data_IF_548147109131
#
_entry.id   IF_548147109131
#
_cell.length_a   1.000
_cell.length_b   1.000
_cell.length_c   1.000
_cell.angle_alpha   90.00
_cell.angle_beta   90.00
_cell.angle_gamma   90.00
#
_symmetry.space_group_name_H-M   'P 1'
#
loop_
_entity.id
_entity.type
_entity.pdbx_description
1 polymer ?
#
# COMPACT_ATOMS: atom_id res chain seq x y z
N UNK A 1 -14.38 -17.81 -72.84
CA UNK A 1 -15.41 -17.61 -72.29
C UNK A 1 -14.77 -17.43 -70.84
N UNK A 2 -15.15 -16.19 -70.18
CA UNK A 2 -14.90 -16.11 -69.01
C UNK A 2 -15.51 -16.99 -67.42
N UNK A 3 -14.78 -17.42 -66.99
CA UNK A 3 -15.45 -17.60 -65.53
C UNK A 3 -14.55 -17.39 -64.51
N UNK A 4 -14.96 -16.14 -63.32
CA UNK A 4 -14.54 -15.37 -62.10
C UNK A 4 -14.97 -16.28 -61.29
N UNK A 5 -13.43 -16.18 -60.33
CA UNK A 5 -13.27 -16.53 -59.12
C UNK A 5 -14.86 -15.91 -58.23
N UNK A 6 -14.92 -16.64 -56.97
CA UNK A 6 -15.75 -16.55 -56.16
C UNK A 6 -15.48 -17.02 -54.59
N UNK A 7 -13.35 -16.54 -54.24
CA UNK A 7 -13.73 -17.31 -52.81
C UNK A 7 -14.40 -16.52 -51.34
N UNK A 8 -15.79 -17.27 -50.98
CA UNK A 8 -16.34 -16.51 -50.34
C UNK A 8 -16.35 -16.79 -49.12
N UNK A 9 -15.89 -15.62 -47.75
CA UNK A 9 -16.09 -15.16 -46.68
C UNK A 9 -15.55 -16.21 -45.70
N UNK A 10 -13.91 -15.95 -45.62
CA UNK A 10 -13.67 -15.86 -44.10
C UNK A 10 -14.19 -14.64 -43.16
N UNK A 11 -15.58 -14.52 -43.63
CA UNK A 11 -16.13 -13.21 -42.63
C UNK A 11 -17.16 -13.57 -41.24
N UNK A 12 -17.23 -14.85 -40.81
CA UNK A 12 -17.75 -15.40 -39.73
C UNK A 12 -17.02 -15.54 -38.20
N UNK A 13 -15.79 -14.90 -38.41
CA UNK A 13 -14.97 -15.68 -37.34
C UNK A 13 -14.47 -13.97 -36.57
N UNK A 14 -14.42 -12.96 -37.36
CA UNK A 14 -13.66 -11.32 -36.60
C UNK A 14 -14.62 -10.83 -35.43
N UNK A 15 -16.18 -11.67 -35.34
CA UNK A 15 -17.09 -10.55 -34.51
C UNK A 15 -16.99 -10.76 -33.10
N UNK A 16 -16.21 -12.07 -32.98
CA UNK A 16 -16.23 -12.48 -31.58
C UNK A 16 -14.91 -11.47 -30.78
N UNK A 17 -14.18 -10.93 -31.27
CA UNK A 17 -12.96 -9.95 -30.76
C UNK A 17 -13.60 -9.02 -30.44
N UNK A 18 -14.65 -8.65 -30.25
CA UNK A 18 -15.23 -6.99 -30.22
C UNK A 18 -15.64 -6.46 -28.68
N UNK A 19 -15.42 -7.80 -27.34
CA UNK A 19 -16.00 -8.33 -26.00
C UNK A 19 -14.46 -8.18 -25.17
N UNK A 20 -13.82 -7.16 -25.71
CA UNK A 20 -12.91 -6.26 -24.58
C UNK A 20 -13.32 -5.30 -24.06
N UNK A 21 -14.17 -5.86 -22.82
CA UNK A 21 -14.57 -4.65 -21.86
C UNK A 21 -13.54 -3.65 -21.81
N UNK A 22 -14.39 -2.15 -22.13
CA UNK A 22 -13.76 -1.23 -21.91
C UNK A 22 -13.36 -1.07 -20.28
N UNK A 23 -12.52 -1.53 -19.86
CA UNK A 23 -11.74 -1.15 -18.46
C UNK A 23 -11.64 0.59 -18.23
N UNK A 24 -12.86 0.87 -17.43
CA UNK A 24 -13.30 2.67 -17.57
C UNK A 24 -11.77 2.90 -16.77
N UNK A 25 -11.53 4.30 -17.87
CA UNK A 25 -10.36 5.16 -18.09
C UNK A 25 -10.53 5.94 -16.48
N UNK A 26 -9.90 5.39 -15.53
CA UNK A 26 -9.54 6.22 -14.10
C UNK A 26 -9.08 5.33 -13.01
N UNK A 27 -8.01 4.59 -13.14
CA UNK A 27 -7.15 3.22 -12.30
C UNK A 27 -6.19 4.50 -11.88
N UNK A 28 -6.19 5.20 -11.00
CA UNK A 28 -4.99 5.72 -10.43
C UNK A 28 -4.08 4.82 -9.59
N UNK A 29 -2.95 4.51 -10.45
CA UNK A 29 -2.20 3.42 -10.20
C UNK A 29 -1.55 3.82 -8.27
N UNK A 30 -1.88 2.81 -7.53
CA UNK A 30 -1.75 2.78 -6.40
C UNK A 30 -0.08 3.30 -6.24
N UNK A 31 0.27 2.28 -6.84
CA UNK A 31 1.80 2.91 -6.26
C UNK A 31 2.58 4.03 -6.96
N UNK A 32 2.00 5.11 -7.15
CA UNK A 32 2.05 6.12 -7.75
C UNK A 32 2.32 7.24 -6.13
N UNK A 33 1.44 6.63 -4.94
CA UNK A 33 1.14 7.28 -3.89
C UNK A 33 1.89 6.44 -2.93
N UNK A 34 2.49 5.14 -3.30
CA UNK A 34 2.80 4.38 -1.36
C UNK A 34 4.32 3.83 -2.07
N UNK A 35 5.10 3.30 -1.27
CA UNK A 35 6.33 2.86 -1.11
C UNK A 35 6.89 2.10 -0.58
N UNK A 36 7.20 0.46 -0.52
CA UNK A 36 7.73 0.09 0.73
C UNK A 36 8.92 0.55 1.04
N UNK A 37 9.54 0.61 2.20
CA UNK A 37 9.60 1.00 3.43
C UNK A 37 10.50 -0.41 4.28
N UNK A 38 11.89 -0.10 3.94
CA UNK A 38 13.17 -1.33 4.38
C UNK A 38 13.47 -0.12 5.54
N UNK A 39 13.76 -1.22 6.76
CA UNK A 39 14.38 -0.31 7.95
C UNK A 39 15.16 -1.44 8.36
N UNK A 40 16.44 -0.91 9.25
CA UNK A 40 17.45 -1.55 9.86
C UNK A 40 17.25 -0.81 10.76
N UNK A 41 17.17 -1.93 12.27
CA UNK A 41 17.15 -1.43 13.16
C UNK A 41 17.88 -1.64 14.56
N UNK A 42 18.19 -1.35 15.51
CA UNK A 42 19.48 -1.58 16.24
C UNK A 42 18.81 -0.89 17.44
N UNK A 43 18.32 -1.59 18.29
CA UNK A 43 17.80 -1.43 19.75
C UNK A 43 19.19 -1.58 20.68
N UNK A 44 19.19 -0.85 21.60
CA UNK A 44 19.45 -1.05 23.08
C UNK A 44 19.58 -2.03 23.72
N UNK A 45 20.48 -2.74 24.42
CA UNK A 45 20.09 -3.95 25.90
C UNK A 45 19.87 -2.98 26.66
N UNK A 46 18.73 -3.20 26.75
CA UNK A 46 17.82 -2.37 28.56
C UNK A 46 18.25 -2.84 30.21
N UNK A 47 19.10 -4.54 29.59
CA UNK A 47 20.18 -4.64 31.26
C UNK A 47 21.38 -4.39 31.06
N UNK A 48 21.77 -3.45 29.93
CA UNK A 48 23.35 -3.41 29.31
C UNK A 48 23.30 -2.32 28.72
N UNK A 49 22.88 -1.21 28.92
CA UNK A 49 22.31 -0.04 28.05
C UNK A 49 23.60 0.45 27.55
N UNK A 50 25.10 0.10 27.37
CA UNK A 50 26.53 0.38 26.80
C UNK A 50 26.46 -0.56 25.56
N UNK A 51 25.16 -1.77 25.32
CA UNK A 51 25.08 -3.07 24.31
C UNK A 51 24.13 -2.70 23.51
N UNK A 52 24.56 -2.81 22.14
CA UNK A 52 23.33 -2.62 21.13
C UNK A 52 23.12 -4.29 20.88
N UNK A 53 21.75 -4.31 20.81
CA UNK A 53 21.22 -5.94 20.20
C UNK A 53 21.53 -5.89 18.65
N UNK A 54 21.59 -7.28 18.18
CA UNK A 54 21.85 -7.54 16.54
C UNK A 54 20.82 -6.55 16.14
N UNK A 55 21.00 -6.05 14.70
CA UNK A 55 20.69 -5.38 13.70
C UNK A 55 18.99 -6.45 13.50
N UNK A 56 17.93 -5.76 13.37
CA UNK A 56 17.11 -6.61 12.99
C UNK A 56 16.24 -5.33 11.93
N UNK A 57 15.98 -6.22 11.01
CA UNK A 57 15.46 -6.02 9.56
C UNK A 57 13.64 -5.94 9.59
N UNK A 58 13.01 -4.36 9.51
CA UNK A 58 11.92 -4.66 9.53
C UNK A 58 10.89 -3.70 8.03
N UNK A 59 10.30 -4.45 7.34
CA UNK A 59 9.73 -3.83 6.32
C UNK A 59 7.85 -2.93 6.08
N UNK A 60 7.85 -1.92 5.48
CA UNK A 60 6.67 -1.44 5.85
C UNK A 60 6.01 -0.95 4.54
N UNK A 61 5.24 0.08 4.70
CA UNK A 61 4.62 0.82 3.35
C UNK A 61 5.22 2.54 3.83
N UNK A 62 5.01 3.03 3.28
CA UNK A 62 4.89 4.69 3.00
C UNK A 62 4.05 5.40 2.04
N UNK A 63 3.46 6.12 3.24
CA UNK A 63 2.68 7.44 1.72
C UNK A 63 3.32 8.39 1.14
N UNK A 64 3.28 9.24 0.23
CA UNK A 64 3.80 10.31 -0.63
C UNK A 64 3.04 11.27 0.24
N UNK A 65 3.28 12.29 0.65
CA UNK A 65 2.67 13.30 1.32
C UNK A 65 3.53 14.44 1.06
N UNK A 66 2.78 16.11 0.65
CA UNK A 66 2.93 17.35 0.59
C UNK A 66 2.67 18.15 2.08
N UNK A 67 4.48 18.42 2.49
CA UNK A 67 4.81 19.07 3.26
C UNK A 67 3.91 20.14 3.60
N UNK A 68 3.18 21.62 4.52
CA UNK A 68 2.57 22.70 4.00
C UNK A 68 3.54 23.88 3.36
N UNK A 69 4.98 23.41 3.17
CA UNK A 69 6.17 24.46 2.66
C UNK A 69 6.03 23.75 1.28
N UNK A 70 5.26 22.82 0.63
CA UNK A 70 5.01 22.36 -0.74
C UNK A 70 5.87 21.20 -0.80
N UNK A 71 7.22 21.06 -0.25
CA UNK A 71 7.52 19.78 0.03
C UNK A 71 7.50 18.25 -0.40
N UNK A 72 7.90 17.69 -0.98
CA UNK A 72 7.03 15.99 -0.93
C UNK A 72 8.13 15.49 -0.37
N UNK A 73 7.88 14.22 0.59
CA UNK A 73 7.88 13.71 1.72
C UNK A 73 7.28 12.12 1.70
N UNK A 74 7.98 11.48 2.72
CA UNK A 74 7.05 9.75 2.79
C UNK A 74 6.93 10.21 4.15
N UNK A 75 5.39 9.78 4.28
CA UNK A 75 4.85 9.27 5.87
C UNK A 75 4.82 8.06 5.77
N UNK A 76 5.37 7.70 7.22
CA UNK A 76 4.95 6.06 7.60
C UNK A 76 5.01 6.10 9.02
N UNK A 77 5.20 4.78 10.03
CA UNK A 77 4.43 5.24 11.17
C UNK A 77 6.10 5.25 11.92
N UNK A 78 6.21 5.82 12.83
CA UNK A 78 7.70 5.63 14.02
C UNK A 78 8.02 4.46 14.61
N UNK A 79 6.96 3.39 15.05
CA UNK A 79 7.83 1.97 15.03
C UNK A 79 8.79 1.58 13.94
N UNK A 80 8.00 2.02 12.69
CA UNK A 80 9.09 1.32 11.34
C UNK A 80 10.29 1.73 11.68
N UNK A 81 10.17 3.32 11.74
CA UNK A 81 12.03 3.88 12.01
C UNK A 81 12.50 3.97 12.93
N UNK A 82 11.79 3.29 14.41
CA UNK A 82 12.44 3.74 15.75
C UNK A 82 13.45 2.69 15.61
N UNK A 83 14.30 3.85 16.55
CA UNK A 83 16.25 2.86 16.29
C UNK A 83 16.84 2.91 14.71
N UNK A 84 16.27 2.78 14.23
CA UNK A 84 16.58 2.55 12.41
C UNK A 84 18.38 3.56 12.28
N UNK A 85 18.88 2.44 11.69
CA UNK A 85 20.87 2.75 11.59
C UNK A 85 20.49 2.73 10.12
N UNK A 86 19.75 2.51 9.03
CA UNK A 86 19.28 2.75 7.90
C UNK A 86 17.99 2.24 7.27
N UNK A 87 17.55 3.02 6.23
CA UNK A 87 15.87 3.55 6.28
C UNK A 87 16.39 3.63 4.56
N UNK A 88 15.96 2.74 3.49
CA UNK A 88 15.42 2.83 2.53
C UNK A 88 14.43 2.47 1.90
N UNK A 89 14.10 3.56 0.87
CA UNK A 89 12.61 3.08 0.08
C UNK A 89 12.39 2.71 -1.31
N UNK A 90 12.03 1.74 -1.87
CA UNK A 90 11.84 1.14 -2.63
C UNK A 90 10.67 1.62 -3.46
N UNK A 91 10.81 2.41 -4.82
CA UNK A 91 9.76 2.65 -5.77
C UNK A 91 9.08 1.00 -6.28
N UNK A 92 8.09 0.77 -7.17
CA UNK A 92 7.98 -0.65 -7.65
C UNK A 92 8.93 -0.76 -8.80
N UNK A 93 8.48 0.50 -10.02
CA UNK A 93 9.89 -0.37 -11.42
C UNK A 93 11.34 0.07 -10.55
N UNK A 94 11.42 0.07 -9.45
CA UNK A 94 13.18 0.94 -9.55
C UNK A 94 14.16 -0.51 -9.36
N UNK A 95 14.90 -0.38 -9.85
CA UNK A 95 16.01 -1.50 -9.52
C UNK A 95 17.23 -1.74 -8.12
N UNK A 96 17.11 -0.52 -7.69
CA UNK A 96 17.71 0.15 -6.74
C UNK A 96 16.80 0.50 -5.56
N UNK A 97 16.91 0.55 -4.56
CA UNK A 97 16.27 1.40 -3.33
C UNK A 97 16.95 2.74 -2.73
N UNK A 98 16.65 3.46 -2.49
CA UNK A 98 16.91 5.04 -2.28
C UNK A 98 17.12 5.38 -0.93
N UNK A 99 18.11 5.88 -0.07
CA UNK A 99 18.43 6.08 1.29
C UNK A 99 17.18 7.32 1.54
N UNK A 100 16.88 6.85 2.68
CA UNK A 100 15.77 7.86 3.41
C UNK A 100 16.69 8.25 4.61
N UNK A 101 16.04 9.54 4.94
CA UNK A 101 16.67 10.64 6.10
C UNK A 101 15.19 10.61 7.25
N UNK A 102 15.35 10.46 8.26
CA UNK A 102 14.33 10.67 9.12
C UNK A 102 14.31 12.14 9.64
N UNK A 103 13.42 12.93 9.34
CA UNK A 103 12.87 14.41 9.50
C UNK A 103 12.59 14.39 10.87
N UNK A 104 11.42 13.76 11.01
CA UNK A 104 10.49 13.96 12.17
C UNK A 104 10.20 12.82 12.67
N UNK A 105 9.82 12.32 13.76
CA UNK A 105 9.18 11.50 14.36
C UNK A 105 8.40 11.83 15.66
N UNK A 106 7.16 11.36 15.73
CA UNK A 106 6.03 11.26 16.88
C UNK A 106 5.66 10.01 17.49
N UNK A 107 6.02 9.80 18.55
CA UNK A 107 5.83 8.00 19.13
C UNK A 107 4.55 8.31 19.85
N UNK A 108 3.71 9.57 20.10
CA UNK A 108 2.33 9.38 20.69
C UNK A 108 1.40 9.25 19.63
N UNK A 109 1.63 9.93 18.40
CA UNK A 109 0.66 9.41 17.35
C UNK A 109 1.10 8.46 16.51
N UNK A 110 2.17 7.81 16.75
CA UNK A 110 2.91 6.96 15.89
C UNK A 110 2.80 6.82 14.36
N UNK A 111 3.96 8.21 14.08
CA UNK A 111 3.64 9.17 13.28
C UNK A 111 5.37 9.28 12.85
N UNK A 112 5.89 9.00 11.61
CA UNK A 112 7.21 9.79 11.08
C UNK A 112 7.14 10.37 9.88
N UNK A 113 8.19 11.18 9.59
CA UNK A 113 8.11 11.93 7.99
C UNK A 113 9.47 11.65 7.84
N UNK A 114 10.09 10.78 6.74
CA UNK A 114 11.44 10.87 5.73
C UNK A 114 11.57 11.12 4.70
N UNK A 115 12.14 12.31 4.52
CA UNK A 115 13.25 13.11 3.49
C UNK A 115 13.95 12.27 2.70
N UNK A 116 14.17 12.09 1.31
CA UNK A 116 15.08 11.95 0.35
C UNK A 116 16.54 12.99 0.14
N UNK A 117 17.86 12.64 0.20
CA UNK A 117 18.56 13.43 0.08
C UNK A 117 18.70 13.58 -1.57
N UNK A 118 18.21 12.34 -2.33
CA UNK A 118 17.80 12.44 -3.85
C UNK A 118 16.56 13.15 -4.34
N UNK A 119 17.09 14.54 -4.97
CA UNK A 119 15.42 15.52 -4.94
C UNK A 119 14.89 14.37 -6.68
N UNK A 120 15.44 13.91 -7.35
CA UNK A 120 14.70 12.99 -8.38
C UNK A 120 13.78 11.64 -7.69
N UNK A 121 14.15 11.65 -6.79
CA UNK A 121 13.33 10.56 -5.65
C UNK A 121 11.51 10.70 -5.77
N UNK A 122 11.69 11.85 -5.91
CA UNK A 122 10.07 12.08 -5.55
C UNK A 122 9.69 12.75 -7.64
N UNK A 123 10.28 12.57 -8.29
CA UNK A 123 9.94 12.75 -9.55
C UNK A 123 8.93 11.61 -10.21
N UNK A 124 7.68 12.36 -11.04
CA UNK A 124 6.81 10.78 -11.17
C UNK A 124 5.67 10.84 -10.02
N UNK A 125 6.31 10.89 -8.51
CA UNK A 125 5.15 10.58 -7.76
C UNK A 125 3.99 12.04 -7.35
N UNK A 126 3.15 11.69 -7.18
CA UNK A 126 1.86 11.96 -6.49
C UNK A 126 1.37 12.20 -4.73
N UNK A 127 1.61 13.14 -4.22
CA UNK A 127 1.09 13.37 -2.95
C UNK A 127 -0.50 12.41 -2.99
N UNK A 128 -0.36 11.73 -1.76
CA UNK A 128 -2.45 11.67 -1.10
C UNK A 128 -2.45 13.14 -0.76
N UNK A 129 -3.49 13.24 -1.65
CA UNK A 129 -4.17 14.60 -1.44
C UNK A 129 -5.33 13.86 0.22
N UNK A 130 -5.13 14.44 1.12
CA UNK A 130 -6.20 14.27 2.25
C UNK A 130 -7.21 15.00 2.14
N UNK A 131 -8.47 14.03 2.02
CA UNK A 131 -9.92 14.40 2.13
C UNK A 131 -10.63 14.17 3.33
N UNK A 132 -11.46 14.67 3.56
CA UNK A 132 -12.29 14.37 5.07
C UNK A 132 -12.44 12.70 5.02
N UNK A 133 -12.56 12.09 6.59
CA UNK A 133 -12.52 11.24 6.37
C UNK A 133 -14.03 10.96 6.50
N UNK A 134 -14.09 10.35 5.38
CA UNK A 134 -15.64 9.80 5.06
C UNK A 134 -15.91 8.52 6.34
N UNK A 135 -16.66 8.56 7.01
CA UNK A 135 -17.29 7.38 7.63
C UNK A 135 -17.71 6.46 6.57
N UNK A 136 -17.27 5.87 5.78
CA UNK A 136 -17.57 4.92 4.37
C UNK A 136 -18.22 3.78 4.99
N UNK A 137 -19.51 2.97 4.49
CA UNK A 137 -19.61 1.78 4.19
C UNK A 137 -18.53 1.03 3.61
N UNK A 138 -18.18 0.02 4.36
CA UNK A 138 -16.78 -0.84 3.85
C UNK A 138 -18.04 -2.02 3.72
N UNK A 139 -17.80 -2.88 2.77
CA UNK A 139 -18.16 -3.59 1.90
C UNK A 139 -17.38 -5.18 1.98
N UNK A 140 -17.05 -6.02 3.07
CA UNK A 140 -16.03 -7.21 2.82
C UNK A 140 -16.72 -8.20 1.97
N UNK A 141 -15.87 -8.77 1.25
CA UNK A 141 -16.22 -9.79 0.45
C UNK A 141 -15.80 -11.33 1.47
N UNK A 142 -17.25 -12.12 1.54
CA UNK A 142 -16.97 -13.09 2.45
C UNK A 142 -16.38 -14.55 1.45
N UNK A 143 -15.25 -14.85 2.04
CA UNK A 143 -14.08 -15.95 1.96
C UNK A 143 -14.95 -17.29 1.93
N UNK A 144 -16.62 -16.93 2.66
CA UNK A 144 -17.04 -18.55 2.56
C UNK A 144 -17.43 -18.99 1.68
N UNK A 145 -17.59 -20.31 1.03
CA UNK A 145 -18.04 -20.72 -0.24
C UNK A 145 -19.48 -20.44 -0.52
N UNK A 146 -20.55 -21.10 0.33
CA UNK A 146 -21.77 -20.52 0.94
C UNK A 146 -22.40 -19.38 0.82
N UNK A 147 -21.88 -17.86 1.31
CA UNK A 147 -22.42 -16.78 1.40
C UNK A 147 -21.83 -15.89 0.83
N UNK A 148 -22.87 -15.27 -0.37
CA UNK A 148 -21.78 -14.07 -1.60
C UNK A 148 -22.51 -13.00 -1.27
N UNK A 149 -23.48 -12.35 -0.05
CA UNK A 149 -23.61 -11.32 0.48
C UNK A 149 -22.35 -10.75 1.00
N UNK A 150 -21.73 -9.53 0.44
CA UNK A 150 -20.67 -8.77 1.20
C UNK A 150 -21.31 -8.03 2.71
N UNK A 151 -20.59 -8.31 3.53
CA UNK A 151 -20.66 -7.69 4.81
C UNK A 151 -20.40 -6.41 4.57
N UNK A 152 -21.63 -5.17 5.35
CA UNK A 152 -21.55 -4.09 5.61
C UNK A 152 -21.13 -4.00 6.62
N UNK A 153 -20.21 -2.50 7.51
CA UNK A 153 -19.47 -2.18 8.39
C UNK A 153 -19.10 -0.85 8.22
N UNK A 154 -19.38 -0.03 9.48
CA UNK A 154 -18.48 1.23 9.19
C UNK A 154 -17.26 0.95 9.60
N UNK A 155 -15.97 1.87 9.45
CA UNK A 155 -14.91 1.87 9.46
C UNK A 155 -14.79 2.92 10.82
N UNK A 156 -14.26 1.76 11.40
CA UNK A 156 -14.10 2.70 13.19
C UNK A 156 -12.90 3.04 13.45
N UNK A 157 -11.68 2.48 13.05
CA UNK A 157 -10.36 2.98 13.06
C UNK A 157 -9.52 2.45 12.00
N UNK A 158 -8.44 3.16 12.21
CA UNK A 158 -7.20 2.29 11.10
C UNK A 158 -6.40 2.40 12.44
N UNK A 159 -5.21 1.21 12.61
CA UNK A 159 -4.17 0.88 13.40
C UNK A 159 -3.45 0.60 12.38
N UNK A 160 -2.39 0.23 13.06
CA UNK A 160 -0.85 -0.30 12.36
C UNK A 160 -0.86 -2.09 13.50
N UNK A 161 -0.57 -2.80 12.34
CA UNK A 161 -0.28 -4.39 12.94
C UNK A 161 0.40 -5.60 12.56
N UNK A 162 1.14 -6.38 13.07
CA UNK A 162 1.74 -6.74 12.50
C UNK A 162 1.61 -8.63 11.76
N UNK A 163 2.25 -8.38 10.27
CA UNK A 163 1.89 -9.93 10.43
C UNK A 163 2.77 -10.81 10.03
N UNK A 164 2.69 -12.00 10.89
CA UNK A 164 3.88 -12.51 11.29
C UNK A 164 4.31 -13.69 10.10
N UNK A 165 3.53 -14.08 8.95
CA UNK A 165 3.66 -14.80 8.10
C UNK A 165 4.91 -13.77 6.98
N UNK A 166 4.89 -12.16 6.77
CA UNK A 166 5.54 -12.07 6.05
C UNK A 166 6.58 -11.22 7.00
N UNK A 167 6.80 -11.58 8.54
CA UNK A 167 7.48 -10.18 9.01
C UNK A 167 7.43 -8.81 8.77
N UNK A 168 5.42 -8.40 8.12
CA UNK A 168 5.69 -6.65 8.03
C UNK A 168 4.86 -6.12 8.81
N UNK A 169 4.78 -4.94 8.64
CA UNK A 169 3.78 -4.20 9.66
C UNK A 169 2.68 -3.78 8.52
N UNK A 170 1.92 -3.80 8.61
CA UNK A 170 0.99 -2.74 7.34
C UNK A 170 0.20 -2.10 8.27
N UNK A 171 -0.76 -0.88 8.00
CA UNK A 171 -1.87 -0.19 8.22
C UNK A 171 -2.92 -1.51 8.23
N UNK A 172 -3.97 -1.49 9.44
CA UNK A 172 -4.72 -2.67 9.16
C UNK A 172 -6.43 -1.37 9.63
N UNK A 173 -6.69 -1.82 8.87
CA UNK A 173 -8.68 -1.09 9.13
C UNK A 173 -9.04 -1.80 9.97
N UNK A 174 -9.81 -1.51 11.39
CA UNK A 174 -11.32 -1.84 12.24
C UNK A 174 -12.15 -1.78 11.85
N UNK A 175 -13.17 -2.51 11.41
CA UNK A 175 -14.67 -2.23 11.30
C UNK A 175 -15.52 -2.64 12.43
N UNK A 176 -16.45 -2.08 12.29
CA UNK A 176 -17.29 -2.35 12.96
C UNK A 176 -18.91 -2.96 12.27
N UNK A 177 -18.86 -4.32 12.02
CA UNK A 177 -19.91 -5.46 11.27
C UNK A 177 -21.52 -4.73 12.04
N UNK A 178 -22.41 -4.79 10.98
CA UNK A 178 -23.52 -4.69 11.27
C UNK A 178 -23.89 -5.77 11.43
N UNK A 179 -23.27 -6.75 11.24
CA UNK A 179 -24.35 -7.96 11.65
C UNK A 179 -22.78 -9.15 12.40
N UNK A 180 -23.42 -9.52 13.18
CA UNK A 180 -22.29 -10.75 13.39
C UNK A 180 -21.48 -11.75 12.51
N UNK A 181 -20.92 -12.07 11.89
CA UNK A 181 -20.38 -12.76 11.29
C UNK A 181 -20.29 -14.34 12.11
N UNK A 182 -21.27 -15.74 11.11
CA UNK A 182 -21.21 -16.63 11.75
C UNK A 182 -19.80 -17.57 12.48
N UNK A 183 -19.87 -17.54 13.27
CA UNK A 183 -18.72 -18.56 14.12
C UNK A 183 -18.07 -18.82 13.06
N UNK A 184 -16.72 -18.75 13.20
CA UNK A 184 -15.61 -19.41 12.38
C UNK A 184 -14.71 -18.32 10.87
N UNK A 185 -15.66 -17.38 10.71
CA UNK A 185 -15.08 -16.51 10.01
C UNK A 185 -13.99 -15.38 10.55
N UNK A 186 -12.90 -16.06 9.70
CA UNK A 186 -11.71 -14.85 10.07
C UNK A 186 -12.00 -13.62 9.14
N UNK A 187 -11.89 -12.67 10.05
CA UNK A 187 -11.81 -11.77 10.30
C UNK A 187 -10.47 -10.68 10.21
#
# INVERSE_FOLDING_TARGET
MKTKVVFCWIFFFSSLFNLYGKETQNQIDPFQHFMLIKTYQQEFDWLNPWNKKDVVTRSGVASVVKTGNGKLMLLTSADLVANATLIEARRKNASLPSRMHLNRIDHALNLALLESSEKSFFEGLKALEWEIAEKGEAELPVLNPGQKKPLQGEITRLTVGHRQVRDTWLPILQLSLKEIPPQGSIV
#
